data_IF_714644406583
#
_entry.id   IF_714644406583
#
_cell.length_a   1.000
_cell.length_b   1.000
_cell.length_c   1.000
_cell.angle_alpha   90.00
_cell.angle_beta   90.00
_cell.angle_gamma   90.00
#
_symmetry.space_group_name_H-M   'P 1'
#
loop_
_entity.id
_entity.type
_entity.pdbx_description
1 polymer ?
#
# COMPACT_ATOMS: atom_id res chain seq x y z
N UNK A 1 -3.36 4.68 -22.73
CA UNK A 1 -2.86 3.48 -22.05
C UNK A 1 -2.93 3.56 -20.68
N UNK A 2 -2.02 4.33 -19.75
CA UNK A 2 -1.95 4.18 -18.45
C UNK A 2 -3.16 5.10 -18.13
N UNK A 3 -3.47 6.39 -18.34
CA UNK A 3 -4.82 7.13 -18.44
C UNK A 3 -6.21 6.32 -18.21
N UNK A 4 -6.45 5.63 -19.28
CA UNK A 4 -7.62 4.80 -19.82
C UNK A 4 -7.63 3.43 -18.63
N UNK A 5 -6.56 3.08 -18.38
CA UNK A 5 -6.17 1.99 -16.72
C UNK A 5 -7.20 2.82 -15.72
N UNK A 6 -6.80 4.22 -15.57
CA UNK A 6 -7.43 4.94 -14.38
C UNK A 6 -8.82 5.37 -14.65
N UNK A 7 -9.00 5.24 -15.50
CA UNK A 7 -10.63 6.25 -15.87
C UNK A 7 -11.18 4.67 -15.74
N UNK A 8 -10.93 3.32 -16.57
CA UNK A 8 -11.92 2.76 -16.56
C UNK A 8 -11.79 1.65 -15.12
N UNK A 9 -10.62 1.76 -14.67
CA UNK A 9 -10.47 1.05 -12.85
C UNK A 9 -11.01 1.37 -11.77
N UNK A 10 -9.82 2.84 -11.59
CA UNK A 10 -9.78 2.84 -10.43
C UNK A 10 -11.09 4.41 -10.36
N UNK A 11 -11.79 4.80 -11.09
CA UNK A 11 -13.20 5.96 -10.71
C UNK A 11 -13.93 5.03 -10.73
N UNK A 12 -14.81 3.72 -11.19
CA UNK A 12 -15.62 2.92 -10.51
C UNK A 12 -15.46 2.82 -8.92
N UNK A 13 -13.91 1.89 -9.14
CA UNK A 13 -13.46 1.49 -7.65
C UNK A 13 -13.16 2.04 -6.55
N UNK A 14 -13.58 3.64 -6.70
CA UNK A 14 -13.80 4.51 -5.47
C UNK A 14 -15.40 4.59 -4.70
N UNK A 15 -16.03 3.78 -5.60
CA UNK A 15 -17.46 3.63 -5.11
C UNK A 15 -17.34 2.64 -4.16
N UNK A 16 -16.70 1.43 -4.27
CA UNK A 16 -16.92 0.15 -3.32
C UNK A 16 -15.83 -0.04 -2.48
N UNK A 17 -14.55 0.66 -2.55
CA UNK A 17 -13.01 0.13 -2.27
C UNK A 17 -13.10 0.12 -0.42
N UNK A 18 -13.50 1.05 0.07
CA UNK A 18 -13.58 1.35 1.54
C UNK A 18 -14.54 0.28 2.18
N UNK A 19 -15.15 -0.64 1.30
CA UNK A 19 -16.55 -1.47 1.97
C UNK A 19 -15.49 -2.44 1.79
N UNK A 20 -14.90 -3.06 1.06
CA UNK A 20 -13.81 -4.55 1.27
C UNK A 20 -13.24 -4.66 2.32
N UNK A 21 -12.58 -3.37 2.87
CA UNK A 21 -11.38 -2.90 3.62
C UNK A 21 -12.35 -3.25 5.10
N UNK A 22 -13.77 -2.78 5.25
CA UNK A 22 -14.59 -3.23 6.47
C UNK A 22 -14.77 -4.09 6.95
N UNK A 23 -15.06 -5.75 5.85
CA UNK A 23 -15.86 -6.73 6.05
C UNK A 23 -15.08 -8.15 6.68
N UNK A 24 -13.45 -7.51 6.59
CA UNK A 24 -13.19 -9.33 6.74
C UNK A 24 -12.21 -8.75 7.85
N UNK A 25 -11.87 -9.81 8.62
CA UNK A 25 -11.18 -9.79 9.68
C UNK A 25 -9.59 -10.09 9.58
N UNK A 26 -9.51 -10.61 8.13
CA UNK A 26 -7.95 -10.30 7.52
C UNK A 26 -7.40 -9.25 6.81
N UNK A 27 -8.46 -8.26 6.36
CA UNK A 27 -8.14 -6.68 6.07
C UNK A 27 -7.63 -6.12 7.45
N UNK A 28 -8.58 -6.43 8.60
CA UNK A 28 -8.68 -5.93 9.73
C UNK A 28 -7.28 -6.26 10.42
N UNK A 29 -6.80 -7.18 10.34
CA UNK A 29 -5.40 -7.76 11.01
C UNK A 29 -4.28 -6.96 9.85
N UNK A 30 -4.62 -6.79 8.58
CA UNK A 30 -3.57 -6.48 7.28
C UNK A 30 -3.35 -4.94 7.94
N UNK A 31 -4.45 -3.70 8.17
CA UNK A 31 -4.39 -2.32 8.91
C UNK A 31 -3.69 -2.25 10.40
N UNK A 32 -3.96 -3.35 11.13
CA UNK A 32 -3.16 -3.56 12.28
C UNK A 32 -1.90 -3.72 12.05
N UNK A 33 -1.39 -4.12 11.15
CA UNK A 33 0.32 -4.67 10.76
C UNK A 33 0.70 -3.23 10.60
N UNK A 34 0.04 -2.80 9.39
CA UNK A 34 0.37 -1.64 8.65
C UNK A 34 0.51 -0.54 9.60
N UNK A 35 -0.48 -0.20 10.14
CA UNK A 35 -0.37 1.08 11.55
C UNK A 35 0.15 0.73 12.18
N UNK A 36 0.89 -0.65 13.20
CA UNK A 36 1.56 -0.84 13.84
C UNK A 36 3.17 -0.40 13.03
N UNK A 37 3.56 -0.79 11.88
CA UNK A 37 4.87 -0.78 11.07
C UNK A 37 5.15 1.14 11.45
N UNK A 38 3.42 1.67 10.85
CA UNK A 38 4.10 3.30 10.51
C UNK A 38 4.58 3.68 11.64
N UNK A 39 3.48 3.30 12.99
CA UNK A 39 3.81 3.73 14.28
C UNK A 39 5.36 3.83 15.11
N UNK A 40 6.07 2.56 14.41
CA UNK A 40 7.26 2.68 15.38
C UNK A 40 7.89 2.89 14.26
N UNK A 41 7.86 3.37 12.70
CA UNK A 41 8.68 3.51 11.70
C UNK A 41 8.63 4.99 11.42
N UNK A 42 7.38 5.89 11.71
CA UNK A 42 7.48 6.93 11.30
C UNK A 42 7.11 7.84 12.41
N UNK A 43 6.20 7.14 13.36
CA UNK A 43 5.53 8.47 14.26
C UNK A 43 6.59 8.64 15.22
N UNK A 44 8.13 8.07 15.67
CA UNK A 44 9.12 9.10 16.28
C UNK A 44 9.61 10.04 15.76
N UNK A 45 9.18 9.97 14.67
CA UNK A 45 10.05 11.52 13.88
C UNK A 45 8.89 12.71 13.31
N UNK A 46 7.61 12.48 13.46
CA UNK A 46 6.95 13.31 13.64
C UNK A 46 6.63 14.12 14.41
N UNK A 47 6.57 15.54 14.22
CA UNK A 47 6.30 17.08 15.05
C UNK A 47 4.94 17.06 14.39
N UNK A 48 4.31 18.15 15.15
CA UNK A 48 2.73 18.76 14.90
C UNK A 48 2.96 19.84 13.78
N UNK A 49 4.38 20.34 13.14
CA UNK A 49 5.04 21.00 12.18
C UNK A 49 5.56 19.86 10.71
N UNK A 50 5.59 18.71 11.54
CA UNK A 50 5.73 17.90 9.85
C UNK A 50 4.68 17.74 8.68
N UNK A 51 4.70 17.11 7.73
CA UNK A 51 3.66 17.24 6.52
C UNK A 51 4.14 15.60 6.03
N UNK A 52 3.34 14.65 6.21
CA UNK A 52 3.14 13.41 5.67
C UNK A 52 2.51 13.83 4.59
N UNK A 53 2.60 12.93 2.63
CA UNK A 53 2.05 12.82 1.82
C UNK A 53 1.43 11.35 1.83
N UNK A 54 0.48 11.34 1.22
CA UNK A 54 0.08 10.06 1.17
C UNK A 54 -0.06 9.64 -0.26
N UNK A 55 0.70 8.96 -0.95
CA UNK A 55 1.05 9.01 -2.23
C UNK A 55 0.25 7.78 -2.90
N UNK A 56 -0.52 7.70 -3.22
CA UNK A 56 -1.76 7.46 -4.37
C UNK A 56 -2.71 7.34 -3.21
N UNK A 57 -2.82 8.29 -2.43
CA UNK A 57 -4.26 7.91 -1.32
C UNK A 57 -5.46 7.24 -1.48
N UNK A 58 -5.80 7.68 -2.48
CA UNK A 58 -7.32 7.14 -3.28
C UNK A 58 -8.17 7.87 -2.26
N UNK A 59 -9.05 7.23 -1.32
CA UNK A 59 -10.36 7.57 -0.69
C UNK A 59 -10.10 8.36 0.52
N UNK A 60 -8.64 8.32 0.59
CA UNK A 60 -8.18 8.96 2.03
C UNK A 60 -8.71 8.47 3.23
N UNK A 61 -8.59 7.18 3.36
CA UNK A 61 -9.08 6.28 4.37
C UNK A 61 -7.43 6.60 5.20
N UNK A 62 -6.76 5.76 4.53
CA UNK A 62 -5.57 5.90 5.29
C UNK A 62 -4.52 7.10 5.61
N UNK A 63 -4.77 8.39 5.11
CA UNK A 63 -4.94 9.78 6.10
C UNK A 63 -5.41 9.70 6.88
N UNK A 64 -6.70 9.83 6.95
CA UNK A 64 -7.31 9.46 7.71
C UNK A 64 -7.33 8.46 9.29
N UNK A 65 -6.86 7.24 8.89
CA UNK A 65 -6.41 6.01 9.92
C UNK A 65 -5.25 6.75 10.64
N UNK A 66 -4.01 7.27 9.68
CA UNK A 66 -2.75 7.37 9.78
C UNK A 66 -2.59 9.03 11.18
N UNK A 67 -3.59 9.33 10.63
CA UNK A 67 -3.57 10.99 11.32
C UNK A 67 -4.06 10.76 13.39
N UNK A 68 -4.32 9.35 13.61
CA UNK A 68 -4.56 8.89 14.83
C UNK A 68 -3.40 8.92 15.37
N UNK A 69 -2.49 8.04 14.84
CA UNK A 69 -0.98 7.84 15.09
C UNK A 69 -0.06 8.85 14.92
N UNK A 70 0.30 9.62 13.46
CA UNK A 70 1.45 10.63 13.32
C UNK A 70 0.84 12.25 13.58
N UNK A 71 1.42 13.03 13.93
CA UNK A 71 1.39 14.00 14.12
C UNK A 71 1.60 15.10 12.91
N UNK A 72 1.09 16.47 13.20
CA UNK A 72 1.03 17.18 11.97
C UNK A 72 0.02 17.15 10.94
N UNK A 73 0.37 17.69 9.62
CA UNK A 73 -0.61 17.28 8.11
C UNK A 73 -0.53 16.63 7.35
N UNK A 74 -1.41 16.39 7.09
CA UNK A 74 -1.28 14.71 5.55
C UNK A 74 -1.73 15.92 4.24
N UNK A 75 -1.07 15.37 3.25
CA UNK A 75 -1.78 15.76 2.06
C UNK A 75 -2.54 14.57 1.23
N UNK A 76 -3.25 13.82 0.61
CA UNK A 76 -3.88 13.09 -0.04
C UNK A 76 -3.23 13.39 -1.87
N UNK A 77 -2.46 12.69 -2.27
CA UNK A 77 -1.79 13.35 -3.15
C UNK A 77 -2.15 11.53 -4.22
N UNK A 78 -3.35 11.55 -5.11
CA UNK A 78 -3.96 10.89 -6.17
C UNK A 78 -4.05 11.21 -7.06
N UNK A 79 -3.99 10.53 -8.67
CA UNK A 79 -4.31 10.89 -9.78
C UNK A 79 -5.69 10.65 -10.15
N UNK A 80 -6.66 9.86 -9.48
CA UNK A 80 -8.50 10.08 -9.34
C UNK A 80 -8.71 10.86 -9.06
N UNK A 81 -9.80 11.78 -10.09
CA UNK A 81 -10.71 12.77 -9.41
C UNK A 81 -11.71 12.34 -8.29
N UNK A 82 -11.99 10.68 -8.57
CA UNK A 82 -13.28 10.33 -8.37
C UNK A 82 -12.60 9.47 -7.09
N UNK A 83 -11.71 9.48 -6.93
CA UNK A 83 -10.73 8.89 -5.57
C UNK A 83 -11.08 10.49 -4.51
N UNK A 84 -10.31 11.23 -5.00
CA UNK A 84 -10.49 12.63 -4.30
C UNK A 84 -11.61 13.00 -3.74
N UNK A 85 -12.58 13.11 -4.63
CA UNK A 85 -14.18 13.16 -4.74
C UNK A 85 -14.85 12.49 -3.59
N UNK A 86 -14.28 11.32 -3.31
CA UNK A 86 -14.60 10.42 -2.47
C UNK A 86 -13.49 10.96 -1.06
N UNK A 87 -12.57 10.63 -1.07
CA UNK A 87 -11.64 11.57 -0.25
C UNK A 87 -12.12 12.87 0.64
N UNK A 88 -12.89 13.59 -0.37
CA UNK A 88 -13.36 15.10 0.69
C UNK A 88 -14.44 14.27 1.00
N UNK A 89 -15.54 13.17 0.76
CA UNK A 89 -17.00 12.99 1.63
C UNK A 89 -16.26 12.56 2.80
N UNK A 90 -14.80 11.40 2.69
CA UNK A 90 -14.55 10.94 4.19
C UNK A 90 -14.03 11.96 4.95
N UNK A 91 -13.29 12.64 4.68
CA UNK A 91 -12.43 13.94 5.38
C UNK A 91 -14.08 14.32 6.20
N UNK A 92 -14.82 14.62 5.49
CA UNK A 92 -15.94 16.07 5.82
C UNK A 92 -16.34 14.98 7.35
N UNK A 93 -16.72 13.86 6.85
CA UNK A 93 -17.06 12.88 8.03
C UNK A 93 -16.20 12.65 9.59
N UNK A 94 -14.58 12.93 9.35
CA UNK A 94 -14.24 12.30 9.52
C UNK A 94 -13.78 14.10 11.18
N UNK A 95 -12.99 13.53 12.21
CA UNK A 95 -12.84 14.72 13.48
C UNK A 95 -11.07 15.01 13.23
N UNK A 96 -11.12 14.88 12.14
CA UNK A 96 -9.34 15.00 10.85
C UNK A 96 -9.15 16.10 10.07
N UNK A 97 -10.73 16.74 9.48
CA UNK A 97 -10.34 17.34 8.45
C UNK A 97 -9.30 18.70 8.64
N UNK A 98 -9.27 19.20 9.55
CA UNK A 98 -8.40 20.27 9.53
C UNK A 98 -6.63 20.23 9.44
N UNK A 99 -6.66 19.15 9.22
CA UNK A 99 -5.31 18.39 9.46
C UNK A 99 -5.17 17.79 7.45
N UNK A 100 -5.90 17.55 7.04
CA UNK A 100 -5.80 16.92 5.38
C UNK A 100 -6.18 17.71 4.76
N UNK A 101 -4.93 17.52 3.41
CA UNK A 101 -5.38 18.40 2.67
C UNK A 101 -5.43 17.49 1.09
N UNK A 102 -5.96 17.61 -0.07
CA UNK A 102 -5.67 16.81 -1.18
C UNK A 102 -5.12 17.72 -2.66
N UNK A 103 -4.46 17.13 -3.30
CA UNK A 103 -3.77 17.28 -4.71
C UNK A 103 -4.00 16.13 -5.42
N UNK A 104 -4.60 16.42 -6.70
CA UNK A 104 -4.63 15.48 -7.77
C UNK A 104 -3.14 16.33 -8.66
N UNK A 105 -2.75 14.31 -9.05
CA UNK A 105 -1.66 14.69 -9.33
C UNK A 105 -0.90 12.64 -10.22
N UNK A 106 0.40 12.99 -10.58
CA UNK A 106 0.65 11.82 -10.77
C UNK A 106 2.05 11.54 -10.07
N UNK A 107 2.37 10.28 -10.10
CA UNK A 107 3.34 9.74 -9.05
C UNK A 107 4.49 9.96 -9.50
N UNK A 108 4.32 10.13 -11.23
CA UNK A 108 5.94 9.86 -12.35
C UNK A 108 6.05 11.87 -12.62
N UNK A 109 5.53 12.91 -12.30
CA UNK A 109 6.06 14.04 -11.86
C UNK A 109 4.93 14.41 -11.13
N UNK A 110 5.99 15.19 -9.99
CA UNK A 110 4.95 16.17 -8.91
C UNK A 110 5.35 17.30 -8.60
N UNK A 111 4.61 17.46 -9.81
CA UNK A 111 4.12 19.60 -9.82
C UNK A 111 3.72 20.09 -8.29
N UNK A 112 2.73 19.21 -7.28
CA UNK A 112 2.74 20.16 -6.38
C UNK A 112 3.39 19.93 -4.97
N UNK A 113 4.39 19.66 -5.29
CA UNK A 113 5.34 19.66 -4.22
C UNK A 113 6.88 20.07 -4.51
N UNK A 114 7.34 21.23 -4.07
CA UNK A 114 8.87 21.39 -3.95
C UNK A 114 9.86 20.70 -3.62
N UNK A 115 11.30 20.97 -4.07
CA UNK A 115 12.54 19.93 -3.54
C UNK A 115 12.31 19.83 -2.00
N UNK A 116 12.60 18.86 -1.40
CA UNK A 116 12.88 18.73 -0.08
C UNK A 116 11.62 19.46 0.87
N UNK A 117 10.73 19.35 1.38
CA UNK A 117 9.24 20.27 1.39
C UNK A 117 8.34 19.27 2.22
N UNK A 118 8.55 18.05 1.78
CA UNK A 118 7.84 16.65 2.78
C UNK A 118 8.89 16.24 3.63
N UNK A 119 8.16 16.24 5.18
CA UNK A 119 8.80 15.36 6.06
C UNK A 119 8.83 13.40 5.82
N UNK A 120 7.60 13.10 5.56
CA UNK A 120 7.47 11.63 5.53
C UNK A 120 6.69 11.27 4.46
N UNK A 121 6.73 10.29 3.75
CA UNK A 121 5.59 9.71 2.87
C UNK A 121 4.92 8.48 2.97
N UNK A 122 4.01 8.17 2.95
CA UNK A 122 3.58 6.79 3.38
C UNK A 122 2.65 6.33 1.92
N UNK A 123 3.00 5.26 1.29
CA UNK A 123 2.07 4.70 0.24
C UNK A 123 1.52 3.07 0.01
N UNK A 124 0.65 2.99 0.82
CA UNK A 124 -0.31 1.85 1.25
C UNK A 124 -1.03 1.44 0.14
N UNK A 125 -1.31 0.27 -0.11
CA UNK A 125 -1.98 -0.78 -0.71
C UNK A 125 -1.80 -0.69 -1.95
N UNK A 126 -0.36 -0.57 -2.67
CA UNK A 126 0.45 -0.89 -3.30
C UNK A 126 -0.24 -0.21 -4.48
N UNK A 127 0.04 1.17 -4.57
CA UNK A 127 -0.55 2.61 -5.67
C UNK A 127 1.10 2.51 -6.71
N UNK A 128 1.93 1.90 -6.08
CA UNK A 128 3.54 1.71 -6.75
C UNK A 128 3.40 0.68 -8.00
N UNK A 129 2.51 -0.56 -7.89
CA UNK A 129 2.78 -1.56 -8.82
C UNK A 129 1.72 -1.51 -9.55
N UNK A 130 0.68 -0.05 -9.82
CA UNK A 130 -0.40 0.27 -10.98
C UNK A 130 0.91 0.85 -11.94
N UNK A 131 2.10 1.18 -11.41
CA UNK A 131 2.63 2.70 -12.50
C UNK A 131 4.11 1.68 -13.43
N UNK A 132 4.00 1.97 -14.18
CA UNK A 132 5.03 1.50 -15.26
C UNK A 132 6.44 1.74 -15.39
N UNK A 133 6.50 3.19 -14.77
CA UNK A 133 7.40 4.18 -14.94
C UNK A 133 8.36 4.29 -13.59
N UNK A 134 7.83 3.09 -12.64
CA UNK A 134 8.37 3.27 -11.42
C UNK A 134 9.50 3.92 -10.75
N UNK A 135 10.88 4.14 -11.67
CA UNK A 135 11.93 4.36 -11.58
C UNK A 135 11.76 6.00 -11.52
N UNK A 136 10.77 6.87 -12.54
CA UNK A 136 10.06 7.99 -12.56
C UNK A 136 10.05 8.30 -11.15
N UNK A 137 8.64 7.70 -10.56
CA UNK A 137 7.87 7.92 -9.22
C UNK A 137 9.04 7.72 -8.41
N UNK A 138 9.99 7.17 -8.31
CA UNK A 138 10.99 6.60 -7.03
C UNK A 138 12.14 8.08 -7.02
N UNK A 139 12.02 8.33 -8.69
CA UNK A 139 13.10 9.80 -8.44
C UNK A 139 11.88 11.09 -7.74
N UNK A 140 10.72 11.16 -8.19
CA UNK A 140 10.07 11.94 -8.01
C UNK A 140 9.66 12.01 -6.32
N UNK A 141 9.74 11.18 -5.78
CA UNK A 141 9.32 10.97 -4.21
C UNK A 141 10.69 11.32 -3.31
N UNK A 142 12.07 11.17 -3.84
CA UNK A 142 13.06 11.31 -3.61
C UNK A 142 13.37 12.50 -3.63
N UNK A 143 12.74 12.70 -4.64
CA UNK A 143 13.15 14.90 -4.99
C UNK A 143 12.50 15.37 -3.80
N UNK A 144 11.03 15.19 -3.70
CA UNK A 144 10.14 16.07 -2.63
C UNK A 144 10.60 16.00 -1.13
N UNK A 145 11.19 14.60 -0.89
CA UNK A 145 11.97 14.53 0.51
C UNK A 145 12.62 15.32 0.82
N UNK A 146 12.76 15.51 2.30
CA UNK A 146 13.72 15.90 2.74
C UNK A 146 14.60 15.63 3.43
N UNK A 147 15.95 15.91 3.37
CA UNK A 147 16.89 14.90 3.91
C UNK A 147 16.55 14.98 5.29
N UNK A 148 16.89 13.38 5.75
CA UNK A 148 16.40 12.84 7.47
C UNK A 148 14.56 12.64 7.10
N UNK A 149 14.15 12.44 5.74
CA UNK A 149 12.87 12.33 5.92
C UNK A 149 12.68 10.71 5.27
N UNK A 150 11.50 9.99 5.58
CA UNK A 150 11.46 8.73 5.88
C UNK A 150 10.23 8.41 4.84
N UNK A 151 10.24 7.12 4.32
CA UNK A 151 8.93 6.75 3.11
C UNK A 151 9.17 5.29 3.70
N UNK A 152 7.48 5.03 3.34
CA UNK A 152 7.05 3.61 3.37
C UNK A 152 6.29 3.50 2.31
N UNK A 153 6.90 2.47 1.66
CA UNK A 153 5.92 2.29 0.27
C UNK A 153 5.60 0.72 0.15
N UNK A 154 4.34 0.50 -0.17
CA UNK A 154 3.33 -0.77 -0.79
C UNK A 154 4.02 -1.29 -1.98
N UNK A 155 4.26 -2.53 -2.03
CA UNK A 155 3.78 -3.02 -3.22
C UNK A 155 2.99 -4.38 -3.55
N UNK A 156 3.00 -5.39 -4.43
CA UNK A 156 2.88 -6.19 -4.50
C UNK A 156 4.19 -7.43 -4.20
N UNK A 157 3.88 -8.30 -3.78
CA UNK A 157 4.74 -9.52 -3.84
C UNK A 157 4.79 -10.12 -4.91
N UNK A 158 5.87 -10.19 -5.72
CA UNK A 158 6.87 -11.43 -6.42
C UNK A 158 6.19 -12.99 -6.19
N UNK A 159 7.01 -12.81 -5.23
CA UNK A 159 6.78 -14.51 -4.56
C UNK A 159 5.49 -14.88 -4.19
N UNK A 160 4.54 -14.17 -3.52
CA UNK A 160 3.18 -14.40 -3.28
C UNK A 160 2.38 -14.50 -4.56
N UNK A 161 2.22 -13.88 -5.41
CA UNK A 161 1.69 -13.73 -6.86
C UNK A 161 1.98 -15.41 -7.39
N UNK A 162 3.11 -15.34 -7.80
CA UNK A 162 3.66 -16.85 -8.26
C UNK A 162 3.25 -18.34 -7.15
N UNK A 163 2.75 -17.81 -6.15
CA UNK A 163 2.17 -18.94 -5.38
C UNK A 163 0.56 -18.49 -5.74
N UNK A 164 -0.05 -17.39 -5.16
CA UNK A 164 -1.15 -17.79 -5.57
C UNK A 164 -1.91 -18.10 -6.73
N UNK A 165 -1.14 -17.67 -7.94
CA UNK A 165 -1.54 -18.55 -9.12
C UNK A 165 -1.40 -19.37 -9.44
N UNK A 166 -0.69 -20.00 -8.99
CA UNK A 166 -0.25 -22.17 -8.73
C UNK A 166 -1.51 -22.53 -8.30
N UNK A 167 -1.40 -21.93 -6.70
CA UNK A 167 -2.35 -22.62 -6.04
C UNK A 167 -4.03 -22.37 -5.64
N UNK A 168 -3.92 -21.14 -6.06
CA UNK A 168 -5.23 -20.60 -6.03
C UNK A 168 -6.19 -20.46 -7.34
N UNK A 169 -5.28 -19.54 -8.32
CA UNK A 169 -5.98 -19.07 -9.60
C UNK A 169 -5.40 -20.43 -10.46
N UNK A 170 -4.62 -21.57 -10.68
CA UNK A 170 -4.22 -22.90 -11.33
C UNK A 170 -4.12 -22.11 -12.55
N UNK A 171 -3.53 -21.12 -12.92
CA UNK A 171 -3.00 -20.12 -13.78
C UNK A 171 -2.09 -21.42 -15.11
N UNK A 172 -2.69 -21.32 -16.29
CA UNK A 172 -2.15 -21.72 -17.30
C UNK A 172 -0.08 -21.56 -17.60
N UNK A 173 0.47 -22.22 -17.92
CA UNK A 173 2.06 -22.01 -18.58
C UNK A 173 2.46 -20.86 -18.83
N UNK A 174 1.59 -20.20 -19.70
CA UNK A 174 2.09 -19.21 -20.96
C UNK A 174 1.24 -17.77 -19.41
N UNK A 175 0.59 -17.47 -18.83
CA UNK A 175 0.76 -16.93 -17.77
C UNK A 175 1.91 -16.71 -16.34
N UNK A 176 1.68 -17.92 -16.20
CA UNK A 176 2.90 -18.72 -15.34
C UNK A 176 4.67 -17.77 -15.64
N UNK A 177 4.92 -18.40 -16.85
CA UNK A 177 5.98 -18.17 -17.34
C UNK A 177 6.60 -16.29 -17.46
N UNK A 178 5.23 -15.57 -17.82
CA UNK A 178 5.18 -13.91 -17.97
C UNK A 178 5.27 -13.67 -16.58
N UNK A 179 4.65 -13.88 -15.65
CA UNK A 179 4.98 -13.57 -14.44
C UNK A 179 6.40 -13.76 -13.76
N UNK A 180 6.97 -14.89 -14.02
CA UNK A 180 8.08 -15.34 -14.02
C UNK A 180 8.98 -14.46 -14.47
N UNK A 181 8.70 -14.03 -15.57
CA UNK A 181 9.87 -13.42 -16.27
C UNK A 181 10.10 -11.84 -16.46
N UNK A 182 8.50 -11.58 -16.13
CA UNK A 182 8.50 -10.29 -16.28
C UNK A 182 8.15 -9.57 -15.08
N UNK A 183 7.73 -10.20 -13.77
CA UNK A 183 7.39 -9.92 -12.74
C UNK A 183 6.01 -8.80 -12.43
N UNK A 184 4.89 -9.54 -13.68
CA UNK A 184 3.69 -8.75 -13.49
C UNK A 184 2.45 -10.00 -13.47
N UNK A 185 1.44 -9.39 -13.13
CA UNK A 185 0.22 -10.15 -12.77
C UNK A 185 -1.06 -9.43 -13.31
N UNK A 186 -1.81 -10.47 -14.07
CA UNK A 186 -3.04 -9.61 -13.65
C UNK A 186 -4.44 -10.63 -13.15
N UNK A 187 -4.96 -10.20 -12.06
CA UNK A 187 -5.58 -10.81 -11.20
C UNK A 187 -7.07 -11.25 -12.11
N UNK A 188 -7.50 -10.82 -12.42
CA UNK A 188 -8.68 -10.92 -13.17
C UNK A 188 -8.73 -10.18 -14.57
N UNK A 189 -9.79 -10.61 -15.62
CA UNK A 189 -10.04 -9.81 -16.72
C UNK A 189 -9.90 -8.28 -17.24
N UNK A 190 -10.60 -7.44 -15.66
CA UNK A 190 -11.26 -5.92 -15.64
C UNK A 190 -9.77 -5.45 -15.03
N UNK A 191 -9.07 -6.48 -13.70
CA UNK A 191 -8.36 -5.61 -13.52
C UNK A 191 -7.00 -4.80 -14.02
N UNK A 192 -6.53 -4.15 -14.09
CA UNK A 192 -5.31 -3.65 -14.97
C UNK A 192 -4.16 -4.79 -14.37
N UNK A 193 -3.00 -4.77 -15.42
CA UNK A 193 -1.94 -5.79 -14.49
C UNK A 193 -0.95 -4.96 -14.08
N UNK A 194 -0.61 -5.79 -13.07
CA UNK A 194 0.28 -5.14 -12.08
C UNK A 194 1.91 -5.29 -12.21
N UNK A 195 2.77 -4.49 -11.66
CA UNK A 195 4.01 -4.63 -11.42
C UNK A 195 3.96 -5.16 -10.00
N UNK A 196 4.72 -6.60 -9.84
CA UNK A 196 5.19 -7.27 -8.97
C UNK A 196 6.46 -6.90 -8.44
N UNK A 197 6.88 -7.12 -6.97
CA UNK A 197 8.20 -6.96 -6.32
C UNK A 197 8.30 -8.31 -5.47
N UNK A 198 10.16 -8.39 -5.53
CA UNK A 198 10.36 -9.24 -4.44
C UNK A 198 11.06 -7.87 -2.70
N UNK A 199 11.39 -8.78 -2.21
CA UNK A 199 12.21 -7.39 -1.28
C UNK A 199 13.48 -7.15 -2.12
N UNK A 200 14.39 -8.03 -2.80
CA UNK A 200 15.74 -7.55 -3.61
C UNK A 200 15.17 -6.48 -4.57
N UNK A 201 14.08 -7.00 -5.49
CA UNK A 201 13.51 -5.52 -6.26
C UNK A 201 13.09 -4.43 -5.83
N UNK A 202 12.16 -4.18 -5.19
CA UNK A 202 12.00 -2.89 -4.63
C UNK A 202 12.64 -2.16 -3.43
N UNK A 203 13.71 -2.81 -2.79
CA UNK A 203 14.78 -2.15 -2.69
C UNK A 203 16.26 -1.45 -3.17
N UNK A 204 16.55 -2.65 -4.44
CA UNK A 204 17.08 -2.04 -5.75
C UNK A 204 16.47 -0.44 -6.42
N UNK A 205 15.07 -1.36 -6.93
CA UNK A 205 14.50 0.29 -7.21
C UNK A 205 14.36 1.63 -6.31
N UNK A 206 14.62 1.66 -5.43
CA UNK A 206 14.57 2.66 -4.24
C UNK A 206 16.23 3.33 -4.23
N UNK A 207 16.86 2.31 -4.03
CA UNK A 207 18.28 2.79 -4.09
C UNK A 207 18.58 3.02 -4.86
N UNK A 208 18.37 2.92 -6.60
CA UNK A 208 19.13 3.20 -7.45
C UNK A 208 18.26 5.03 -7.73
N UNK A 209 16.98 5.25 -7.08
CA UNK A 209 16.57 6.34 -6.75
C UNK A 209 17.45 7.87 -5.97
N UNK A 210 18.09 6.96 -5.19
CA UNK A 210 19.30 7.31 -4.02
C UNK A 210 18.62 7.33 -2.49
N UNK A 211 17.63 6.52 -2.12
CA UNK A 211 17.30 6.38 -1.18
C UNK A 211 18.32 4.95 -0.04
N UNK A 212 18.41 5.43 1.16
CA UNK A 212 19.02 4.42 1.56
C UNK A 212 17.67 3.47 2.54
N UNK A 213 18.06 1.91 1.85
CA UNK A 213 16.89 0.85 2.72
C UNK A 213 17.09 0.88 4.29
N UNK A 214 16.08 0.94 4.90
CA UNK A 214 15.94 0.84 6.11
C UNK A 214 16.18 -0.67 6.57
N UNK A 215 14.73 -1.08 6.38
CA UNK A 215 14.18 -2.59 6.35
C UNK A 215 13.12 -2.74 5.82
N UNK A 216 12.63 -3.84 4.87
CA UNK A 216 11.45 -4.36 4.50
C UNK A 216 10.98 -5.39 5.08
N UNK A 217 9.58 -5.37 5.16
CA UNK A 217 8.63 -6.07 6.06
C UNK A 217 7.67 -6.68 4.74
N UNK A 218 7.22 -8.23 5.00
CA UNK A 218 6.12 -8.83 4.35
C UNK A 218 4.91 -8.44 4.95
N UNK A 219 3.63 -8.01 4.19
CA UNK A 219 2.24 -7.62 5.02
C UNK A 219 1.28 -8.73 4.14
N UNK A 220 0.81 -9.49 5.05
CA UNK A 220 0.73 -10.39 6.32
C UNK A 220 1.65 -11.54 5.75
N UNK A 221 2.54 -11.76 6.64
CA UNK A 221 3.24 -12.79 5.70
C UNK A 221 2.95 -14.60 5.93
N UNK A 222 2.40 -15.17 6.82
CA UNK A 222 1.23 -16.34 7.28
C UNK A 222 0.07 -16.27 7.04
N UNK A 223 -0.67 -15.28 7.14
CA UNK A 223 -1.92 -15.13 6.55
C UNK A 223 -2.43 -15.00 5.37
N UNK A 224 -2.94 -15.89 4.66
CA UNK A 224 -3.70 -15.71 3.34
C UNK A 224 -5.06 -15.23 3.21
N UNK A 225 -5.47 -14.62 1.73
CA UNK A 225 -7.22 -14.01 2.28
C UNK A 225 -8.12 -15.18 1.14
N UNK A 226 -8.70 -15.31 1.86
CA UNK A 226 -9.59 -16.35 0.60
C UNK A 226 -9.92 -15.55 -0.36
N UNK A 227 -10.22 -16.04 -1.51
CA UNK A 227 -11.48 -15.43 -2.72
C UNK A 227 -12.40 -14.33 -2.10
N UNK A 228 -12.93 -14.68 -1.03
CA UNK A 228 -14.08 -14.20 -0.43
C UNK A 228 -13.54 -12.87 0.64
N UNK A 229 -12.60 -12.84 0.86
CA UNK A 229 -11.74 -11.67 1.42
C UNK A 229 -11.85 -10.15 0.68
N UNK A 230 -11.89 -10.54 -0.74
CA UNK A 230 -11.60 -9.65 -2.20
C UNK A 230 -13.31 -9.37 -2.36
N UNK A 231 -14.40 -9.21 -2.21
CA UNK A 231 -15.88 -9.59 -2.25
C UNK A 231 -16.65 -9.08 -1.50
N UNK A 232 -16.33 -8.06 -1.23
CA UNK A 232 -17.78 -6.75 -0.39
C UNK A 232 -19.03 -7.00 -0.65
N UNK A 233 -19.43 -7.39 -1.45
CA UNK A 233 -20.72 -8.19 -1.82
C UNK A 233 -21.38 -9.84 -1.35
N UNK A 234 -20.20 -10.60 -0.91
CA UNK A 234 -20.40 -11.78 -0.37
C UNK A 234 -20.42 -11.74 1.49
N UNK A 235 -21.94 -11.85 1.40
CA UNK A 235 -21.91 -12.74 2.83
C UNK A 235 -20.85 -13.19 3.61
N UNK A 236 -20.10 -14.77 2.40
CA UNK A 236 -19.50 -15.38 2.74
C UNK A 236 -18.21 -14.91 3.10
N UNK A 237 -17.87 -15.19 4.30
CA UNK A 237 -16.34 -15.31 5.05
C UNK A 237 -15.84 -15.98 4.58
N UNK A 238 -13.78 -15.58 4.24
CA UNK A 238 -13.49 -16.92 4.28
C UNK A 238 -12.61 -17.70 5.25
N UNK A 239 -12.76 -18.98 5.34
CA UNK A 239 -12.31 -19.78 6.61
C UNK A 239 -11.33 -19.11 7.62
N UNK A 240 -10.04 -18.12 6.64
CA UNK A 240 -9.31 -17.48 7.55
C UNK A 240 -10.11 -16.37 8.57
N UNK A 241 -10.55 -15.46 7.58
CA UNK A 241 -11.33 -14.48 8.20
C UNK A 241 -12.12 -14.70 9.03
N UNK A 242 -13.05 -16.30 9.02
CA UNK A 242 -13.77 -16.75 10.43
C UNK A 242 -12.96 -17.04 11.61
N UNK A 243 -11.80 -17.51 11.07
CA UNK A 243 -11.29 -17.71 12.05
C UNK A 243 -10.00 -17.18 13.11
N UNK A 244 -9.91 -15.66 12.61
CA UNK A 244 -9.77 -14.45 12.60
C UNK A 244 -11.07 -13.51 13.36
N UNK A 245 -12.18 -13.87 13.49
CA UNK A 245 -12.79 -13.30 14.69
C UNK A 245 -12.65 -13.41 15.95
N UNK A 246 -12.15 -14.55 16.49
CA UNK A 246 -11.84 -14.75 17.89
C UNK A 246 -11.20 -13.55 17.95
N UNK A 247 -10.85 -13.01 19.55
CA UNK A 247 -10.36 -12.11 19.48
C UNK A 247 -8.89 -12.37 20.24
N UNK A 248 -8.74 -13.84 20.78
CA UNK A 248 -7.54 -14.07 21.21
C UNK A 248 -6.52 -15.05 20.17
N UNK A 249 -7.44 -15.29 19.08
CA UNK A 249 -6.34 -15.91 18.01
C UNK A 249 -6.50 -14.42 16.89
N UNK A 250 -6.67 -13.45 16.93
CA UNK A 250 -6.35 -12.38 16.16
C UNK A 250 -5.12 -11.85 16.75
N UNK A 251 -5.27 -11.70 18.14
CA UNK A 251 -4.31 -11.20 19.31
C UNK A 251 -3.17 -11.94 19.14
N UNK A 252 -2.94 -13.67 19.11
CA UNK A 252 -1.82 -13.55 18.96
C UNK A 252 -1.26 -14.19 17.09
N UNK A 253 -2.55 -14.25 16.33
CA UNK A 253 -2.05 -14.19 14.84
C UNK A 253 -0.94 -12.67 14.90
N UNK A 254 -1.71 -11.60 15.40
CA UNK A 254 -1.19 -10.38 14.74
C UNK A 254 0.70 -10.19 15.59
N UNK A 255 0.53 -10.55 16.66
CA UNK A 255 1.87 -10.78 17.55
C UNK A 255 2.70 -11.69 17.00
N UNK A 256 2.06 -13.00 16.00
CA UNK A 256 3.31 -13.89 15.56
C UNK A 256 3.92 -12.92 13.99
N UNK A 257 2.51 -12.52 13.75
CA UNK A 257 3.07 -11.51 12.09
C UNK A 257 3.98 -10.59 12.79
N UNK A 258 4.10 -9.61 13.51
CA UNK A 258 4.57 -8.31 13.90
C UNK A 258 6.14 -9.47 14.26
N UNK A 259 6.00 -10.33 14.80
CA UNK A 259 7.22 -10.90 15.67
C UNK A 259 8.39 -11.23 14.38
N UNK A 260 8.03 -12.06 13.15
CA UNK A 260 8.42 -12.68 12.21
C UNK A 260 8.26 -11.63 10.73
N UNK A 261 7.72 -10.49 10.41
CA UNK A 261 6.99 -9.77 9.12
C UNK A 261 8.54 -9.12 8.64
N UNK A 262 9.74 -9.03 9.30
CA UNK A 262 10.86 -8.13 9.16
C UNK A 262 12.10 -9.26 8.75
N UNK A 263 11.61 -10.67 9.02
CA UNK A 263 12.53 -11.43 8.96
C UNK A 263 13.57 -11.49 7.44
N UNK A 264 14.28 -12.02 7.56
CA UNK A 264 15.43 -11.78 5.79
C UNK A 264 14.33 -13.26 5.07
N UNK A 265 13.96 -14.15 6.09
CA UNK A 265 13.87 -15.35 5.40
C UNK A 265 12.36 -15.03 5.10
N UNK A 266 11.34 -14.98 6.02
CA UNK A 266 10.14 -14.83 5.97
C UNK A 266 9.29 -13.83 5.20
N UNK A 267 10.30 -12.60 5.23
CA UNK A 267 9.29 -10.86 4.81
C UNK A 267 9.27 -11.35 3.40
N UNK A 268 10.22 -11.96 2.50
CA UNK A 268 9.42 -12.16 0.75
C UNK A 268 8.31 -12.95 0.65
N UNK A 269 8.00 -13.79 1.21
CA UNK A 269 6.33 -14.80 1.76
C UNK A 269 5.46 -13.87 1.51
N UNK A 270 5.74 -12.31 2.19
CA UNK A 270 4.26 -11.58 2.43
C UNK A 270 3.55 -11.10 1.26
N UNK A 271 2.42 -11.03 1.12
CA UNK A 271 0.92 -10.64 0.29
C UNK A 271 1.59 -9.10 -0.48
N UNK A 272 2.34 -8.62 0.64
CA UNK A 272 2.81 -7.46 -0.36
C UNK A 272 3.91 -7.21 0.69
N UNK A 273 5.14 -6.42 -0.01
CA UNK A 273 6.48 -6.02 0.36
C UNK A 273 6.04 -4.27 0.46
N UNK A 274 6.27 -4.30 2.05
CA UNK A 274 6.42 -2.62 2.63
C UNK A 274 7.50 -2.01 3.02
N UNK A 275 8.52 -1.80 1.97
CA UNK A 275 9.88 -0.92 2.45
C UNK A 275 9.95 -0.03 2.82
N UNK A 276 10.70 0.60 3.89
CA UNK A 276 11.22 1.66 4.77
C UNK A 276 12.64 2.20 3.93
N UNK A 277 12.45 3.26 3.66
CA UNK A 277 13.66 4.22 3.25
C UNK A 277 13.68 5.20 3.76
N UNK A 278 14.76 5.92 3.95
CA UNK A 278 15.29 7.18 3.86
C UNK A 278 16.11 7.74 3.14
N UNK A 279 15.86 9.39 3.43
CA UNK A 279 16.44 10.65 2.14
C UNK A 279 17.71 11.05 3.16
N UNK A 280 19.15 10.65 2.56
CA UNK A 280 20.40 11.15 3.77
C UNK A 280 20.49 12.58 2.88
#
# INVERSE_FOLDING_TARGET
>A
MQKEIFDTFFNPYAKTVDKAAGVSAFWRLSDEIITEIVRREIAPYCTDSSLTMDAGGGTGRWAIKLSEVLKGKFVIFDRSADMLAKASENIGKSNVSDRINMAEGDLIQIDYFADNSVDNIVSIYSPLSFIYEQGKAAKELFRILKPGGRILVMSHSYHNALASKINNYRADSKELQKLANEQRVKWAPHVPELVTHSKESIEKLFSDAGFQIQKTYGVPVFVQPGPEDFDSENEKKSAVSEYLENPDVFKSVFEIEMRFNANETVANRGMNMFMLAEKK
#
